data_IF_597622879688
#
_entry.id   IF_597622879688
#
_cell.length_a   1.000
_cell.length_b   1.000
_cell.length_c   1.000
_cell.angle_alpha   90.00
_cell.angle_beta   90.00
_cell.angle_gamma   90.00
#
_symmetry.space_group_name_H-M   'P 1'
#
loop_
_entity.id
_entity.type
_entity.pdbx_description
1 polymer ?
#
# COMPACT_ATOMS: atom_id res chain seq x y z
N UNK A 1 -2.47 -15.34 10.14
CA UNK A 1 -3.50 -14.36 10.11
C UNK A 1 -4.77 -15.01 8.92
N UNK A 2 -5.96 -14.33 8.82
CA UNK A 2 -6.89 -14.84 8.19
C UNK A 2 -7.06 -14.19 6.80
N UNK A 3 -7.25 -14.71 5.79
CA UNK A 3 -7.49 -13.92 4.28
C UNK A 3 -7.81 -13.26 3.84
N UNK A 4 -7.44 -12.04 3.90
CA UNK A 4 -8.60 -10.72 3.60
C UNK A 4 -9.60 -10.93 2.04
N UNK A 5 -10.57 -10.42 2.23
CA UNK A 5 -11.87 -10.26 1.36
C UNK A 5 -10.72 -10.15 0.05
N UNK A 6 -10.94 -10.63 -1.28
CA UNK A 6 -10.46 -10.79 -2.34
C UNK A 6 -10.95 -8.48 -3.16
N UNK A 7 -11.88 -8.34 -2.31
CA UNK A 7 -12.62 -7.33 -3.09
C UNK A 7 -13.34 -6.51 -2.11
N UNK A 8 -13.20 -5.17 -2.19
CA UNK A 8 -13.95 -4.36 -1.31
C UNK A 8 -14.49 -2.79 -2.00
N UNK A 9 -15.54 -2.90 -2.34
CA UNK A 9 -16.03 -1.87 -3.21
C UNK A 9 -16.95 -1.07 -2.12
N UNK A 10 -16.90 0.66 -2.24
CA UNK A 10 -17.74 1.80 -1.97
C UNK A 10 -17.62 2.58 -3.36
N UNK A 11 -18.53 3.48 -2.98
CA UNK A 11 -19.36 4.43 -4.38
C UNK A 11 -17.90 4.76 -5.15
N UNK A 12 -17.83 5.00 -6.01
CA UNK A 12 -16.77 5.27 -7.23
C UNK A 12 -15.50 4.71 -7.06
N UNK A 13 -15.12 3.45 -5.95
CA UNK A 13 -13.87 3.18 -5.24
C UNK A 13 -14.06 1.64 -5.48
N UNK A 14 -12.60 0.89 -5.70
CA UNK A 14 -12.56 -0.34 -5.29
C UNK A 14 -11.66 -0.90 -4.85
N UNK A 15 -10.92 -1.44 -4.17
CA UNK A 15 -9.85 -2.09 -3.66
C UNK A 15 -9.92 -3.89 -4.39
N UNK A 16 -9.35 -4.31 -5.61
CA UNK A 16 -9.57 -5.74 -5.78
C UNK A 16 -7.85 -6.52 -5.79
N UNK A 17 -7.97 -7.30 -5.76
CA UNK A 17 -6.87 -8.62 -6.06
C UNK A 17 -6.63 -8.14 -7.14
N UNK A 18 -5.01 -8.34 -7.78
CA UNK A 18 -4.65 -7.77 -8.82
C UNK A 18 -5.28 -9.02 -10.12
N UNK A 19 -5.50 -8.91 -10.79
CA UNK A 19 -5.47 -10.23 -12.15
C UNK A 19 -4.88 -10.19 -13.08
N UNK A 20 -4.48 -11.29 -14.29
CA UNK A 20 -3.20 -11.17 -15.18
C UNK A 20 -3.72 -10.29 -16.54
N UNK A 21 -5.28 -10.46 -16.46
CA UNK A 21 -5.92 -9.23 -17.24
C UNK A 21 -5.42 -7.75 -17.24
N UNK A 22 -5.53 -7.18 -15.70
CA UNK A 22 -4.86 -6.03 -15.87
C UNK A 22 -3.54 -5.32 -16.00
N UNK A 23 -2.59 -6.43 -16.89
CA UNK A 23 -1.55 -6.22 -17.12
C UNK A 23 -1.25 -4.77 -17.96
N UNK A 24 -2.05 -5.20 -19.13
CA UNK A 24 -2.36 -3.93 -20.48
C UNK A 24 -2.22 -2.44 -19.79
N UNK A 25 -3.46 -2.50 -18.95
CA UNK A 25 -3.84 -1.47 -18.06
C UNK A 25 -2.59 -0.79 -17.08
N UNK A 26 -2.16 -1.66 -16.22
CA UNK A 26 -1.65 -1.26 -15.21
C UNK A 26 0.45 -0.94 -15.83
N UNK A 27 0.64 -1.27 -17.05
CA UNK A 27 1.83 -1.26 -17.77
C UNK A 27 1.66 0.00 -18.62
N UNK A 28 0.37 0.70 -19.24
CA UNK A 28 0.35 1.59 -19.48
C UNK A 28 0.15 2.90 -18.57
N UNK A 29 -0.37 2.97 -17.52
CA UNK A 29 -0.75 3.73 -16.42
C UNK A 29 0.96 3.81 -15.43
N UNK A 30 1.83 2.59 -15.27
CA UNK A 30 2.60 3.37 -14.57
C UNK A 30 3.97 3.45 -15.55
N UNK A 31 3.80 3.32 -16.86
CA UNK A 31 4.55 4.23 -17.72
C UNK A 31 4.37 6.09 -18.16
N UNK A 32 3.11 6.02 -18.18
CA UNK A 32 2.52 7.43 -18.05
C UNK A 32 2.99 8.36 -16.76
N UNK A 33 3.10 7.18 -15.73
CA UNK A 33 3.34 7.91 -14.76
C UNK A 33 5.05 7.53 -13.57
N UNK A 34 6.38 7.25 -14.90
CA UNK A 34 7.47 6.81 -14.33
C UNK A 34 8.57 8.10 -13.96
N UNK A 35 8.13 9.20 -14.21
CA UNK A 35 9.04 10.82 -13.58
C UNK A 35 8.12 10.72 -11.92
N UNK A 36 6.99 10.39 -11.79
CA UNK A 36 6.36 10.57 -10.39
C UNK A 36 6.59 9.88 -9.51
N UNK A 37 6.82 8.61 -9.78
CA UNK A 37 6.51 6.96 -9.13
C UNK A 37 8.04 6.52 -9.21
N UNK A 38 8.99 6.95 -10.02
CA UNK A 38 10.59 6.90 -10.47
C UNK A 38 11.58 7.37 -9.29
N UNK A 39 10.83 8.66 -8.94
CA UNK A 39 11.23 10.14 -7.95
C UNK A 39 11.51 8.85 -6.68
N UNK A 40 10.07 8.18 -6.35
CA UNK A 40 10.32 7.24 -4.92
C UNK A 40 10.33 5.96 -5.06
N UNK A 41 10.23 5.47 -6.38
CA UNK A 41 10.26 3.97 -6.47
C UNK A 41 11.13 2.81 -6.76
N UNK A 42 11.96 2.36 -6.94
CA UNK A 42 13.28 2.31 -7.44
C UNK A 42 12.60 0.92 -8.77
N UNK A 43 11.85 0.46 -8.63
CA UNK A 43 11.50 -0.13 -9.99
C UNK A 43 11.05 0.22 -10.96
N UNK A 44 10.82 1.68 -10.54
CA UNK A 44 10.17 2.48 -11.52
C UNK A 44 11.33 3.27 -11.85
N UNK A 45 12.90 3.78 -11.50
CA UNK A 45 13.23 4.73 -11.52
C UNK A 45 13.97 4.48 -13.00
N UNK A 46 14.27 3.36 -13.78
CA UNK A 46 14.62 2.88 -14.54
C UNK A 46 13.61 2.54 -15.98
N UNK A 47 12.41 2.71 -16.28
CA UNK A 47 11.49 2.41 -17.02
C UNK A 47 10.70 1.53 -16.04
N UNK A 48 9.25 0.91 -16.98
CA UNK A 48 8.51 -0.40 -16.56
C UNK A 48 8.59 -1.02 -18.16
N UNK A 49 8.52 -2.71 -18.03
CA UNK A 49 8.40 -3.14 -19.29
C UNK A 49 7.65 -4.02 -19.14
N UNK A 50 6.90 -4.29 -20.19
CA UNK A 50 5.89 -5.48 -20.17
C UNK A 50 6.25 -7.01 -19.47
N UNK A 51 7.67 -6.78 -19.40
CA UNK A 51 8.39 -8.27 -18.72
C UNK A 51 8.36 -7.84 -16.68
N UNK A 52 8.67 -6.80 -16.57
CA UNK A 52 8.35 -5.99 -15.28
C UNK A 52 6.90 -6.30 -14.51
N UNK A 53 5.86 -5.78 -15.46
CA UNK A 53 4.65 -5.89 -14.86
C UNK A 53 4.36 -7.73 -15.27
N UNK A 54 4.67 -8.48 -16.32
CA UNK A 54 4.19 -10.03 -16.16
C UNK A 54 4.39 -9.98 -14.53
N UNK A 55 6.23 -9.88 -14.28
CA UNK A 55 6.89 -10.52 -12.87
C UNK A 55 5.82 -9.61 -11.61
N UNK A 56 5.20 -8.77 -11.76
CA UNK A 56 4.48 -8.57 -10.76
C UNK A 56 3.17 -8.76 -10.86
N UNK A 57 3.02 -9.04 -11.48
CA UNK A 57 1.33 -10.22 -11.26
C UNK A 57 1.79 -11.62 -11.35
N UNK A 58 2.71 -12.41 -11.52
CA UNK A 58 2.85 -13.35 -10.79
C UNK A 58 3.43 -13.20 -9.23
N UNK A 59 4.01 -12.03 -9.15
CA UNK A 59 4.44 -12.40 -7.71
C UNK A 59 3.18 -12.15 -6.82
N UNK A 60 2.52 -11.05 -7.15
CA UNK A 60 1.25 -10.74 -6.57
C UNK A 60 0.61 -11.83 -6.12
N UNK A 61 0.17 -12.70 -6.91
CA UNK A 61 -0.41 -14.10 -7.27
C UNK A 61 0.01 -15.41 -6.31
N UNK A 62 1.68 -15.16 -5.98
CA UNK A 62 2.35 -16.14 -5.36
C UNK A 62 2.45 -15.52 -4.18
N UNK A 63 2.15 -14.64 -3.49
CA UNK A 63 2.42 -13.76 -2.55
C UNK A 63 0.26 -13.71 -1.62
N UNK A 64 -0.52 -13.79 -2.03
CA UNK A 64 -1.81 -14.23 -2.28
C UNK A 64 -1.86 -15.44 -1.65
N UNK A 65 -1.14 -16.53 -1.75
CA UNK A 65 -1.32 -17.56 -2.03
C UNK A 65 -0.46 -18.30 -0.59
N UNK A 66 0.57 -17.79 -1.11
CA UNK A 66 1.83 -17.74 0.62
C UNK A 66 0.78 -16.96 1.89
N UNK A 67 0.06 -16.33 1.96
CA UNK A 67 -0.16 -15.20 2.67
C UNK A 67 1.06 -13.91 3.27
N UNK A 68 1.97 -14.09 2.20
CA UNK A 68 3.13 -12.91 2.94
C UNK A 68 2.56 -11.87 3.00
N UNK A 69 2.06 -11.33 1.45
CA UNK A 69 1.24 -9.94 1.07
C UNK A 69 0.21 -9.89 0.33
N UNK A 70 -0.87 -9.04 0.45
CA UNK A 70 -1.87 -9.21 0.23
C UNK A 70 -2.00 -8.23 -0.83
N UNK A 71 -2.04 -7.57 -1.88
CA UNK A 71 -1.52 -6.36 -2.82
C UNK A 71 -2.68 -6.48 -3.91
N UNK A 72 -3.70 -5.51 -3.98
CA UNK A 72 -4.78 -4.86 -4.13
C UNK A 72 -4.30 -3.49 -5.28
N UNK A 73 -5.23 -3.19 -6.71
CA UNK A 73 -5.53 -3.09 -7.14
C UNK A 73 -6.33 -1.43 -6.40
N UNK A 74 -6.03 -0.49 -6.81
CA UNK A 74 -7.11 0.94 -6.36
C UNK A 74 -7.77 1.12 -7.53
N UNK A 75 -8.73 0.98 -7.69
CA UNK A 75 -9.92 1.73 -9.06
C UNK A 75 -10.37 2.68 -8.68
N UNK A 76 -11.32 3.71 -9.47
CA UNK A 76 -11.90 4.77 -9.57
C UNK A 76 -12.32 4.49 -10.40
N UNK A 77 -13.94 4.37 -10.54
CA UNK A 77 -14.84 4.35 -11.96
C UNK A 77 -14.45 3.07 -12.88
N UNK A 78 -13.81 2.14 -12.00
CA UNK A 78 -13.09 1.14 -12.83
C UNK A 78 -11.89 1.25 -13.66
N UNK A 79 -11.31 2.25 -13.55
CA UNK A 79 -10.04 2.38 -13.96
C UNK A 79 -9.35 2.28 -13.01
N UNK A 80 -8.06 1.53 -13.27
CA UNK A 80 -6.70 1.48 -12.37
C UNK A 80 -6.13 2.55 -11.49
N UNK A 81 -5.77 3.20 -10.47
CA UNK A 81 -5.41 4.10 -10.19
C UNK A 81 -4.08 4.15 -9.49
N UNK A 82 -3.90 2.93 -8.98
CA UNK A 82 -2.32 2.73 -8.60
C UNK A 82 -2.67 1.33 -7.71
N UNK A 83 -1.57 1.21 -6.26
CA UNK A 83 -2.04 -0.02 -5.57
C UNK A 83 -1.49 0.54 -4.18
N UNK A 84 -2.31 -0.85 -3.53
CA UNK A 84 -1.64 -1.04 -2.13
C UNK A 84 -1.84 -2.56 -1.37
N UNK A 85 -0.54 -2.60 -0.76
CA UNK A 85 -0.03 -3.49 0.06
C UNK A 85 -0.31 -3.94 1.10
N UNK A 86 -0.95 -5.21 1.44
CA UNK A 86 -0.96 -5.20 3.18
C UNK A 86 0.23 -6.95 3.03
N UNK A 87 1.42 -6.54 3.76
CA UNK A 87 2.66 -7.10 4.28
C UNK A 87 2.38 -7.88 5.44
N UNK A 88 2.15 -8.88 5.90
CA UNK A 88 2.34 -9.80 6.85
C UNK A 88 3.80 -9.71 7.99
N UNK A 89 3.67 -8.80 8.81
CA UNK A 89 4.51 -9.12 10.26
C UNK A 89 4.58 -9.70 11.22
N UNK A 90 5.33 -10.16 12.42
CA UNK A 90 5.33 -10.93 13.16
C UNK A 90 4.67 -10.07 13.74
N UNK A 91 3.18 -10.41 14.66
CA UNK A 91 2.34 -9.69 15.25
C UNK A 91 1.25 -8.08 15.00
N UNK A 92 1.38 -7.80 13.27
CA UNK A 92 0.81 -6.82 13.07
C UNK A 92 1.22 -7.06 11.34
N UNK A 93 0.76 -6.03 10.79
CA UNK A 93 0.96 -5.91 8.98
C UNK A 93 1.88 -4.61 8.72
N UNK A 94 2.44 -4.66 7.32
CA UNK A 94 3.16 -3.06 6.88
C UNK A 94 1.60 -3.14 5.98
N UNK A 95 1.59 -1.70 6.14
CA UNK A 95 0.97 -1.43 4.41
C UNK A 95 1.30 -0.48 3.75
N UNK A 96 2.20 -0.37 2.17
CA UNK A 96 2.61 0.09 1.43
C UNK A 96 1.55 0.58 0.26
N UNK A 97 1.89 1.53 -0.44
CA UNK A 97 1.11 2.20 -1.50
C UNK A 97 1.78 2.91 -2.37
N UNK A 98 1.22 3.47 -3.46
CA UNK A 98 1.82 4.15 -4.89
C UNK A 98 0.23 4.37 -5.70
N UNK A 99 0.71 5.90 -6.21
CA UNK A 99 -0.44 6.18 -7.02
C UNK A 99 -0.20 7.14 -8.45
N UNK A 100 -0.95 6.48 -9.42
CA UNK A 100 -0.58 7.58 -10.76
C UNK A 100 -0.93 8.74 -10.51
N UNK A 101 0.10 9.27 -11.32
CA UNK A 101 0.15 11.33 -10.78
C UNK A 101 -1.14 11.72 -10.94
N UNK A 102 -1.92 11.66 -12.02
CA UNK A 102 -3.36 11.97 -12.21
C UNK A 102 -4.33 11.82 -11.09
N UNK A 103 -4.08 10.91 -10.23
CA UNK A 103 -5.28 10.77 -9.14
C UNK A 103 -4.64 10.69 -7.56
N UNK A 104 -3.12 11.96 -7.86
CA UNK A 104 -2.95 12.39 -6.15
C UNK A 104 -3.88 13.39 -5.94
N UNK A 105 -3.76 13.37 -4.66
CA UNK A 105 -4.40 14.58 -4.02
C UNK A 105 -5.99 14.13 -4.05
N UNK A 106 -6.24 13.12 -4.43
CA UNK A 106 -7.85 12.75 -3.98
C UNK A 106 -8.27 12.02 -3.06
N UNK A 107 -7.27 11.99 -2.21
CA UNK A 107 -7.76 11.41 -0.75
C UNK A 107 -7.69 9.50 -0.63
N UNK A 108 -7.75 9.15 -1.63
CA UNK A 108 -7.36 7.66 -2.24
C UNK A 108 -6.60 6.89 -1.34
N UNK A 109 -5.45 7.17 -1.18
CA UNK A 109 -4.49 6.39 -0.13
C UNK A 109 -5.06 6.08 1.33
N UNK A 110 -5.81 7.49 1.62
CA UNK A 110 -6.19 7.37 2.83
C UNK A 110 -7.32 6.61 3.13
N UNK A 111 -8.56 6.27 2.31
CA UNK A 111 -9.06 5.76 1.66
C UNK A 111 -8.54 4.43 2.21
N UNK A 112 -8.01 3.53 0.82
CA UNK A 112 -7.69 2.28 0.86
C UNK A 112 -6.97 1.96 2.14
N UNK A 113 -6.33 2.99 2.66
CA UNK A 113 -5.53 2.94 4.82
C UNK A 113 -6.27 2.50 5.34
N UNK A 114 -7.29 3.64 5.29
CA UNK A 114 -8.33 3.44 6.71
C UNK A 114 -8.91 1.71 6.68
N UNK A 115 -9.32 1.24 5.11
CA UNK A 115 -10.39 0.06 5.07
C UNK A 115 -9.48 -0.95 5.32
N UNK A 116 -8.47 -1.12 4.90
CA UNK A 116 -7.43 -2.27 5.16
C UNK A 116 -6.69 -2.20 6.78
N UNK A 117 -6.42 -0.78 7.05
CA UNK A 117 -6.45 -0.89 8.82
C UNK A 117 -7.46 -1.56 9.32
N UNK A 118 -8.38 -1.32 9.18
CA UNK A 118 -10.15 -1.65 9.78
C UNK A 118 -9.84 -3.14 9.68
N UNK A 119 -9.56 -4.24 8.15
CA UNK A 119 -9.68 -5.43 8.13
C UNK A 119 -8.42 -6.06 9.00
N UNK A 120 -7.32 -5.55 8.55
CA UNK A 120 -6.16 -5.86 9.53
C UNK A 120 -6.55 -5.95 10.80
N UNK A 121 -6.93 -5.23 11.67
CA UNK A 121 -7.53 -5.43 12.89
C UNK A 121 -8.57 -6.74 13.01
N UNK A 122 -9.89 -6.52 12.21
CA UNK A 122 -10.50 -7.71 12.03
C UNK A 122 -9.95 -8.98 11.91
N UNK A 123 -8.85 -8.99 11.24
CA UNK A 123 -8.20 -10.50 10.97
C UNK A 123 -7.18 -10.58 12.10
N UNK A 124 -6.96 -9.87 13.36
CA UNK A 124 -6.25 -9.80 14.64
C UNK A 124 -4.90 -9.44 14.90
N UNK A 125 -4.69 -8.11 13.04
CA UNK A 125 -3.45 -7.80 13.70
C UNK A 125 -3.60 -6.62 15.07
N UNK A 126 -2.05 -6.72 15.36
CA UNK A 126 -2.07 -6.19 16.78
C UNK A 126 -1.55 -4.66 16.78
N UNK A 127 -1.02 -4.42 15.19
CA UNK A 127 -0.73 -3.24 15.00
C UNK A 127 -0.99 -2.84 13.70
N UNK A 128 -0.89 -1.94 12.87
CA UNK A 128 -0.73 -1.59 11.47
C UNK A 128 0.70 -0.59 12.02
N UNK A 129 1.74 -0.99 10.32
CA UNK A 129 3.07 -0.29 10.35
C UNK A 129 2.85 0.50 8.87
N UNK A 130 3.12 1.76 8.57
CA UNK A 130 3.42 2.61 7.21
C UNK A 130 4.79 3.04 7.54
N UNK A 131 5.41 3.17 6.21
CA UNK A 131 6.86 3.19 5.87
C UNK A 131 7.26 4.36 4.98
N UNK A 132 7.74 5.37 4.85
CA UNK A 132 8.34 6.29 3.61
C UNK A 132 9.47 6.37 3.78
N UNK A 133 10.10 7.09 2.82
CA UNK A 133 11.39 7.69 3.26
C UNK A 133 10.94 9.15 3.68
N UNK A 134 11.82 9.61 4.51
CA UNK A 134 11.46 10.92 5.58
C UNK A 134 11.11 12.11 4.92
N UNK A 135 11.94 12.20 3.64
CA UNK A 135 11.50 13.71 2.31
C UNK A 135 10.44 13.44 1.75
N UNK A 136 9.59 12.43 1.38
CA UNK A 136 8.55 11.75 0.96
C UNK A 136 7.42 12.07 1.73
N UNK A 137 7.52 13.74 1.86
CA UNK A 137 6.03 14.57 3.14
C UNK A 137 4.90 14.10 2.51
N UNK A 138 4.51 13.91 1.40
CA UNK A 138 2.97 13.44 1.14
C UNK A 138 2.70 12.01 1.53
N UNK A 139 3.60 11.13 1.27
CA UNK A 139 3.15 10.09 1.55
C UNK A 139 3.03 9.82 3.31
N UNK A 140 3.74 10.52 3.71
CA UNK A 140 3.98 10.60 5.58
C UNK A 140 2.59 11.41 6.20
N UNK A 141 2.11 12.60 4.80
CA UNK A 141 0.96 12.90 5.64
C UNK A 141 -0.37 11.95 5.63
N UNK A 142 -0.52 10.75 5.30
CA UNK A 142 -1.50 9.85 5.03
C UNK A 142 -1.48 8.82 6.47
N UNK A 143 -0.53 8.54 6.77
CA UNK A 143 -0.66 8.34 8.57
C UNK A 143 -1.01 9.07 9.50
N UNK A 144 -0.33 10.09 9.02
CA UNK A 144 -0.38 11.70 10.22
C UNK A 144 -1.49 11.68 9.91
N UNK A 145 -2.30 11.98 9.09
CA UNK A 145 -3.98 12.01 8.88
C UNK A 145 -4.47 10.91 9.75
N UNK A 146 -4.57 10.18 9.92
CA UNK A 146 -4.80 8.46 10.49
C UNK A 146 -4.74 8.15 11.11
N UNK A 147 -4.22 9.27 12.87
CA UNK A 147 -3.59 8.70 13.70
C UNK A 147 -2.86 8.12 13.99
N UNK A 148 -1.52 7.95 13.23
CA UNK A 148 -0.62 6.98 13.30
C UNK A 148 0.43 7.82 14.27
N UNK A 149 0.90 7.10 14.94
CA UNK A 149 2.51 7.93 15.59
C UNK A 149 3.93 7.89 15.11
N UNK A 150 4.87 8.27 14.94
CA UNK A 150 6.04 7.72 14.66
C UNK A 150 6.61 7.03 15.73
N UNK A 151 7.04 5.70 15.01
CA UNK A 151 8.29 4.54 16.53
C UNK A 151 9.28 4.98 16.28
N UNK A 152 9.89 5.23 15.09
CA UNK A 152 11.10 4.83 14.92
C UNK A 152 11.47 5.56 13.43
N UNK A 153 13.02 5.77 13.20
CA UNK A 153 13.16 5.94 12.39
C UNK A 153 14.43 4.62 11.49
N UNK A 154 14.44 4.48 10.41
CA UNK A 154 15.54 2.95 10.33
C UNK A 154 16.06 3.20 8.73
N UNK A 155 17.31 3.07 8.51
CA UNK A 155 17.83 3.29 7.21
C UNK A 155 17.06 2.01 6.27
N UNK A 156 17.10 3.00 5.00
CA UNK A 156 16.72 1.97 3.78
C UNK A 156 17.26 1.24 3.36
N UNK A 157 16.23 0.19 2.54
CA UNK A 157 17.30 -0.49 1.45
C UNK A 157 17.81 -0.64 0.67
N UNK A 158 19.05 -0.76 -0.18
CA UNK A 158 19.50 -0.53 -1.12
C UNK A 158 19.15 -1.00 -2.50
N UNK A 159 19.28 -0.49 -3.64
CA UNK A 159 19.54 0.44 -3.94
C UNK A 159 18.27 1.35 -3.86
N UNK A 160 18.77 3.19 -3.81
CA UNK A 160 17.77 3.77 -3.06
C UNK A 160 17.06 4.63 -4.79
N UNK A 161 15.96 5.00 -4.27
CA UNK A 161 15.33 6.16 -5.44
C UNK A 161 15.76 7.32 -5.86
N UNK A 162 15.99 7.84 -6.59
CA UNK A 162 16.71 9.04 -6.83
C UNK A 162 16.30 10.17 -5.79
N UNK A 163 14.94 10.39 -5.69
CA UNK A 163 14.79 11.34 -4.61
C UNK A 163 14.59 10.97 -2.92
N UNK A 164 15.30 9.96 -2.86
CA UNK A 164 15.07 8.85 -1.41
C UNK A 164 16.56 9.74 -0.54
N UNK A 165 16.08 9.87 0.89
CA UNK A 165 17.46 10.13 1.25
C UNK A 165 17.93 8.72 2.16
N UNK A 166 17.56 8.08 1.81
CA UNK A 166 18.44 6.47 2.63
C UNK A 166 17.69 6.51 4.13
N UNK A 167 16.67 7.15 4.75
CA UNK A 167 16.40 7.04 5.70
C UNK A 167 14.06 7.39 6.09
N UNK A 168 14.16 5.78 6.42
CA UNK A 168 12.89 5.59 5.96
C UNK A 168 12.27 6.32 7.80
N UNK A 169 11.28 6.64 8.05
CA UNK A 169 10.37 6.78 9.15
C UNK A 169 9.05 5.97 9.25
N UNK A 170 8.94 5.59 10.28
CA UNK A 170 8.05 4.08 10.55
C UNK A 170 6.69 4.66 11.42
N UNK A 171 5.93 4.88 10.93
CA UNK A 171 4.40 4.86 11.66
C UNK A 171 4.05 3.55 11.98
N UNK A 172 3.26 3.57 13.25
CA UNK A 172 2.46 2.57 14.07
C UNK A 172 0.68 3.03 14.73
N UNK A 173 0.08 2.45 14.07
CA UNK A 173 -1.56 2.56 14.71
C UNK A 173 -1.42 1.39 15.36
N UNK A 174 -1.96 1.10 16.24
CA UNK A 174 -1.87 0.21 17.55
C UNK A 174 -3.29 -0.07 17.58
N UNK A 175 -4.20 -1.78 17.69
CA UNK A 175 -5.49 -2.12 17.85
C UNK A 175 -5.76 -1.52 18.90
N UNK A 176 -6.69 -0.58 19.19
CA UNK A 176 -7.74 -0.20 20.12
C UNK A 176 -8.09 -1.94 21.06
N UNK A 177 -7.73 -1.56 22.42
CA UNK A 177 -8.23 -3.00 22.93
C UNK A 177 -9.81 -2.77 22.63
N UNK A 178 -10.34 -4.16 22.72
CA UNK A 178 -11.95 -3.75 22.64
C UNK A 178 -12.36 -3.56 23.91
N UNK A 179 -13.20 -2.06 23.79
CA UNK A 179 -14.09 -2.01 25.79
C UNK A 179 -14.53 -3.17 25.59
N UNK A 180 -14.13 -3.61 27.46
CA UNK A 180 -15.36 -4.53 28.03
C UNK A 180 -16.62 -3.98 28.22
N UNK A 181 -17.48 -4.33 27.59
CA UNK A 181 -18.95 -3.61 27.91
C UNK A 181 -18.81 -3.86 29.56
N UNK A 182 -19.38 -2.42 29.67
CA UNK A 182 -19.40 -2.29 31.73
C UNK A 182 -20.23 -3.21 32.11
N UNK A 183 -19.93 -4.09 32.80
CA UNK A 183 -20.92 -4.94 33.65
C UNK A 183 -21.81 -4.16 34.51
N UNK A 184 -22.81 -4.44 34.04
CA UNK A 184 -24.55 -3.82 34.62
C UNK A 184 -24.40 -4.37 36.47
#
# INVERSE_FOLDING_TARGET
METPAETYREDGFTLARWQFADGPELLAMVNGSLEHLGAWMIWASGGYTAEDCAEFLRTTRQNWASGETHDFAIRVDGSIAGAVGVMAREGGVEIGYWLAREFVGRGLITRAVTLLTEEAFRLGAGYVEIKHDERNVRSGAVPARLGFTVVRTEPAGKPLAPSCTGTNRVWRLLRKPCSAPAGS
#
